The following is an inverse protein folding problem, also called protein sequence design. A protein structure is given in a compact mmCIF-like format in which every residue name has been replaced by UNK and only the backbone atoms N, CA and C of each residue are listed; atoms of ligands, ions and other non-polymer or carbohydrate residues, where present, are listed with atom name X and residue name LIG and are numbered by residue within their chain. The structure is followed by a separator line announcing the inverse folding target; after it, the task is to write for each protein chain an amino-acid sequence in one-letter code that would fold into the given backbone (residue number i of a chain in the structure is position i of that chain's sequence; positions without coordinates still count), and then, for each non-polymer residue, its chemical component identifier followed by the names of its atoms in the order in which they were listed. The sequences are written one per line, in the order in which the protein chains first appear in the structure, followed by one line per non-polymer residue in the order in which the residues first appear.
data_IF_308102028158
#
_entry.id   IF_308102028158
#
_cell.length_a   1.000
_cell.length_b   1.000
_cell.length_c   1.000
_cell.angle_alpha   90.00
_cell.angle_beta   90.00
_cell.angle_gamma   90.00
#
_symmetry.space_group_name_H-M   'P 1'
#
loop_
_entity.id
_entity.type
_entity.pdbx_description
1 polymer ?
#
# COMPACT_ATOMS: atom_id res chain seq x y z
N UNK A 1 -3.13 21.62 -12.08
CA UNK A 1 -1.38 20.64 -12.11
C UNK A 1 -1.68 20.35 -10.89
N UNK A 2 -1.78 18.98 -10.76
CA UNK A 2 -1.97 18.13 -9.27
C UNK A 2 0.02 17.90 -8.76
N UNK A 3 -0.14 18.25 -7.64
CA UNK A 3 1.34 18.37 -6.92
C UNK A 3 1.70 16.64 -6.91
N UNK A 4 2.96 16.40 -7.26
CA UNK A 4 3.29 14.75 -7.32
C UNK A 4 3.09 14.27 -5.92
N UNK A 5 2.38 13.22 -5.35
CA UNK A 5 2.30 13.18 -4.04
C UNK A 5 3.63 12.68 -3.14
N UNK A 6 4.25 13.61 -2.35
CA UNK A 6 4.49 13.65 -1.68
C UNK A 6 3.87 12.86 0.14
N UNK A 7 4.11 12.07 0.22
CA UNK A 7 3.88 11.16 1.71
C UNK A 7 2.39 11.76 2.35
N UNK A 8 1.74 10.22 2.76
CA UNK A 8 1.23 10.32 3.84
C UNK A 8 1.58 9.13 5.03
N UNK A 9 2.43 9.43 5.02
CA UNK A 9 3.33 8.34 6.25
C UNK A 9 3.29 9.27 7.55
N UNK A 10 2.23 8.96 8.41
CA UNK A 10 2.26 9.55 9.54
C UNK A 10 2.93 8.77 10.67
N UNK A 11 3.37 7.68 10.23
CA UNK A 11 4.31 7.09 11.34
C UNK A 11 6.17 7.52 11.29
N UNK A 12 6.02 7.87 10.09
CA UNK A 12 7.54 8.60 10.44
C UNK A 12 8.79 7.07 10.04
N UNK A 13 8.57 6.26 9.82
CA UNK A 13 9.29 4.98 9.53
C UNK A 13 10.24 5.57 8.88
N UNK A 14 11.73 5.37 9.21
CA UNK A 14 12.52 4.83 8.07
C UNK A 14 12.58 3.74 6.88
N UNK A 15 13.34 3.95 6.26
CA UNK A 15 12.83 3.09 4.67
C UNK A 15 12.71 1.97 4.65
N UNK A 16 13.93 1.26 5.63
CA UNK A 16 14.43 -0.25 6.05
C UNK A 16 13.22 -0.65 7.50
N UNK A 17 13.14 -0.10 7.97
CA UNK A 17 12.11 -0.29 9.36
C UNK A 17 10.61 -1.08 8.43
N UNK A 18 10.48 0.15 7.25
CA UNK A 18 8.75 -0.33 6.82
C UNK A 18 9.27 -0.89 5.81
N UNK A 19 10.13 -1.40 4.40
CA UNK A 19 10.14 -2.64 4.23
C UNK A 19 10.23 -4.05 5.24
N UNK A 20 10.96 -4.18 5.91
CA UNK A 20 11.10 -5.10 6.90
C UNK A 20 9.50 -5.35 7.76
N UNK A 21 9.00 -4.50 8.15
CA UNK A 21 7.88 -4.76 8.20
C UNK A 21 6.68 -5.02 7.52
N UNK A 22 6.57 -4.87 6.22
CA UNK A 22 5.79 -5.00 5.33
C UNK A 22 6.27 -6.54 5.04
N UNK A 23 7.78 -7.05 4.47
CA UNK A 23 8.19 -8.10 4.49
C UNK A 23 7.22 -8.89 6.04
N UNK A 24 7.69 -8.54 6.95
CA UNK A 24 7.52 -9.88 7.97
C UNK A 24 5.49 -10.06 7.96
N UNK A 25 4.89 -8.79 7.58
CA UNK A 25 3.54 -9.39 7.87
C UNK A 25 3.29 -10.09 6.29
N UNK A 26 3.88 -10.27 5.43
CA UNK A 26 3.77 -10.97 4.00
C UNK A 26 4.17 -12.44 4.11
N UNK A 27 5.13 -12.74 4.96
CA UNK A 27 5.89 -13.71 6.04
C UNK A 27 4.80 -14.28 6.57
N UNK A 28 4.47 -14.20 7.50
CA UNK A 28 3.64 -14.06 8.43
C UNK A 28 2.49 -14.59 7.97
N UNK A 29 1.72 -14.00 7.05
CA UNK A 29 0.61 -14.62 6.51
C UNK A 29 0.73 -15.99 5.42
N UNK A 30 1.92 -15.83 4.44
CA UNK A 30 2.08 -16.63 3.63
C UNK A 30 2.45 -17.89 4.30
N UNK A 31 2.76 -17.69 5.27
CA UNK A 31 3.64 -19.16 6.51
C UNK A 31 2.54 -19.74 7.08
N UNK A 32 1.19 -19.03 7.70
CA UNK A 32 0.34 -19.50 8.53
C UNK A 32 -0.26 -21.23 8.17
N UNK A 33 0.08 -21.79 8.79
CA UNK A 33 -0.12 -23.46 8.68
C UNK A 33 -1.71 -23.59 8.21
N UNK A 34 -2.47 -23.34 8.76
CA UNK A 34 -4.24 -22.88 8.97
C UNK A 34 -4.42 -22.13 7.05
N UNK A 35 -3.52 -20.76 6.85
CA UNK A 35 -3.72 -20.20 5.40
C UNK A 35 -2.97 -21.78 4.09
N UNK A 36 -1.85 -22.07 4.65
CA UNK A 36 -1.23 -23.29 3.95
C UNK A 36 -2.46 -24.25 3.41
N UNK A 37 -3.71 -24.83 4.34
CA UNK A 37 -4.07 -25.68 3.68
C UNK A 37 -5.75 -25.22 2.94
N UNK A 38 -5.56 -24.16 2.17
CA UNK A 38 -6.17 -23.32 1.20
C UNK A 38 -5.23 -22.62 0.07
N UNK A 39 -4.85 -23.79 -0.67
CA UNK A 39 -3.79 -22.30 -1.68
C UNK A 39 -4.80 -21.04 -2.38
N UNK A 40 -3.94 -20.14 -1.96
CA UNK A 40 -4.17 -18.75 -2.31
C UNK A 40 -4.02 -18.59 -3.93
N UNK A 41 -4.93 -18.18 -4.76
CA UNK A 41 -4.76 -17.46 -5.86
C UNK A 41 -3.58 -16.86 -6.32
N UNK A 42 -3.49 -15.79 -5.17
CA UNK A 42 -2.36 -14.84 -4.86
C UNK A 42 -1.27 -15.26 -5.73
N UNK A 43 -0.44 -14.53 -6.64
CA UNK A 43 0.77 -15.15 -7.80
C UNK A 43 1.90 -14.20 -7.12
N UNK A 44 1.35 -13.10 -7.10
CA UNK A 44 2.05 -11.53 -7.75
C UNK A 44 1.75 -10.49 -6.12
N UNK A 45 2.41 -9.87 -5.76
CA UNK A 45 2.60 -8.59 -4.48
C UNK A 45 3.65 -8.24 -5.27
N UNK A 46 3.10 -6.73 -5.50
CA UNK A 46 4.03 -5.74 -6.43
C UNK A 46 3.86 -4.85 -4.77
N UNK A 47 5.77 -4.05 -4.33
CA UNK A 47 5.86 -2.91 -3.65
C UNK A 47 5.89 -1.86 -4.50
N UNK A 48 5.25 -1.22 -4.35
CA UNK A 48 5.15 0.15 -5.27
C UNK A 48 5.83 1.41 -4.74
N UNK A 49 6.91 2.10 -4.93
CA UNK A 49 7.60 3.04 -4.73
C UNK A 49 7.92 4.19 -5.56
N UNK A 50 6.53 5.58 -5.14
CA UNK A 50 6.63 6.52 -6.00
C UNK A 50 8.29 8.01 -5.54
N UNK A 51 8.67 7.95 -4.65
CA UNK A 51 9.73 8.63 -3.80
C UNK A 51 11.23 7.44 -4.39
N UNK A 52 12.15 8.58 -4.54
CA UNK A 52 13.30 8.04 -5.22
C UNK A 52 14.49 7.61 -3.97
N UNK A 53 14.70 8.10 -2.87
CA UNK A 53 15.29 8.13 -1.73
C UNK A 53 14.72 6.64 -0.88
N UNK A 54 13.03 6.42 -0.88
CA UNK A 54 12.43 5.39 -0.18
C UNK A 54 12.48 4.39 -1.45
N UNK A 55 12.34 4.32 -2.21
CA UNK A 55 12.72 3.15 -3.36
C UNK A 55 14.15 2.57 -3.07
N UNK A 56 15.35 3.53 -3.23
CA UNK A 56 16.68 3.05 -2.81
C UNK A 56 17.18 2.40 -1.51
N UNK A 57 16.57 2.95 -0.34
CA UNK A 57 16.19 1.99 0.49
C UNK A 57 15.48 0.75 0.56
N UNK A 58 14.41 0.83 0.52
CA UNK A 58 14.00 -0.33 -0.32
C UNK A 58 14.89 -1.38 -1.23
N UNK A 59 15.18 -1.05 -2.20
CA UNK A 59 16.44 -1.63 -3.10
C UNK A 59 17.58 -2.21 -2.42
N UNK A 60 18.28 -1.81 -1.29
CA UNK A 60 19.10 -1.61 -0.16
C UNK A 60 18.90 -3.02 0.61
N UNK A 61 17.83 -3.09 1.40
CA UNK A 61 16.76 -4.16 1.79
C UNK A 61 17.05 -5.16 1.12
N UNK A 62 16.60 -5.32 -0.03
CA UNK A 62 17.03 -6.67 -1.09
C UNK A 62 18.30 -7.27 -1.64
N UNK A 63 18.83 -5.75 -1.70
CA UNK A 63 20.64 -6.22 -1.99
C UNK A 63 21.32 -7.44 -1.20
N UNK A 64 20.58 -7.31 0.37
CA UNK A 64 21.41 -8.14 1.32
C UNK A 64 21.07 -9.90 1.62
N UNK A 65 19.78 -10.00 0.27
CA UNK A 65 19.44 -11.24 -0.20
C UNK A 65 20.08 -11.33 -1.01
N UNK A 66 21.27 -10.63 -1.88
CA UNK A 66 21.89 -11.57 -2.84
C UNK A 66 21.51 -11.63 -3.90
N UNK A 67 20.55 -10.45 -4.05
CA UNK A 67 19.34 -10.42 -5.59
C UNK A 67 19.55 -9.42 -5.80
N UNK A 68 20.15 -8.93 -7.94
CA UNK A 68 19.90 -7.84 -8.67
C UNK A 68 18.70 -7.39 -8.96
N UNK A 69 17.72 -8.20 -8.55
CA UNK A 69 16.40 -8.19 -9.41
C UNK A 69 15.53 -7.31 -8.46
N UNK A 70 14.65 -6.55 -9.70
CA UNK A 70 13.56 -5.65 -9.15
C UNK A 70 12.00 -6.64 -9.10
N UNK A 71 12.19 -8.15 -9.05
CA UNK A 71 11.14 -9.33 -8.70
C UNK A 71 12.20 -10.22 -7.92
N UNK A 72 11.52 -11.12 -6.68
CA UNK A 72 12.25 -12.44 -6.51
C UNK A 72 10.91 -13.28 -5.85
N UNK A 73 11.02 -14.73 -6.10
CA UNK A 73 10.42 -15.51 -5.58
C UNK A 73 10.47 -15.96 -4.09
N UNK A 74 9.78 -15.40 -2.95
CA UNK A 74 9.53 -15.54 -1.36
C UNK A 74 8.04 -16.37 -0.97
N UNK A 75 8.56 -17.78 -0.03
CA UNK A 75 7.18 -17.98 -0.11
C UNK A 75 6.48 -18.57 -1.00
N UNK A 76 6.52 -18.93 -2.41
CA UNK A 76 6.39 -19.78 -2.61
C UNK A 76 5.61 -18.71 -3.85
N UNK A 77 5.72 -17.17 -3.95
CA UNK A 77 5.19 -16.19 -4.70
C UNK A 77 6.07 -14.94 -4.61
N UNK A 78 5.41 -14.35 -6.32
CA UNK A 78 6.45 -13.22 -6.38
C UNK A 78 6.47 -12.06 -5.92
N UNK A 79 7.05 -11.62 -5.41
CA UNK A 79 7.47 -10.46 -4.68
C UNK A 79 8.30 -9.50 -5.66
N UNK A 80 7.67 -8.41 -5.78
CA UNK A 80 8.45 -7.08 -7.30
C UNK A 80 8.44 -5.79 -6.14
N UNK A 81 9.45 -5.32 -6.51
CA UNK A 81 9.91 -4.05 -5.87
C UNK A 81 9.76 -2.87 -7.61
N UNK A 82 8.68 -2.13 -7.28
CA UNK A 82 8.48 -1.30 -8.05
C UNK A 82 8.64 -0.03 -8.22
N UNK A 83 9.66 0.91 -8.67
CA UNK A 83 9.82 2.46 -8.44
C UNK A 83 8.75 2.68 -9.77
N UNK A 84 7.70 3.72 -9.33
CA UNK A 84 6.68 4.56 -10.20
C UNK A 84 5.12 4.54 -8.86
N UNK A 85 4.04 5.05 -9.80
CA UNK A 85 3.18 5.56 -9.55
C UNK A 85 2.52 4.08 -9.70
N UNK A 86 1.33 3.66 -8.24
CA UNK A 86 0.46 3.05 -8.16
C UNK A 86 -0.55 3.14 -8.85
N UNK A 87 -1.11 4.09 -9.39
CA UNK A 87 -2.69 4.08 -10.55
C UNK A 87 -2.13 3.82 -11.39
N UNK A 88 -0.91 3.28 -11.93
CA UNK A 88 -0.59 2.57 -13.38
C UNK A 88 -0.24 1.63 -13.22
N UNK A 89 -0.54 0.52 -12.03
CA UNK A 89 -0.42 -0.38 -11.71
C UNK A 89 -1.74 -1.41 -12.86
N UNK A 90 -1.21 -2.09 -13.70
CA UNK A 90 -2.08 -3.11 -14.46
C UNK A 90 -2.30 -4.20 -13.03
N UNK A 91 -3.04 -4.85 -12.18
CA UNK A 91 -3.20 -5.55 -11.26
C UNK A 91 -4.72 -6.17 -11.10
N UNK A 92 -5.10 -6.77 -10.69
CA UNK A 92 -6.27 -7.28 -9.92
C UNK A 92 -6.94 -6.39 -9.13
N UNK A 93 -5.98 -6.01 -7.95
CA UNK A 93 -6.21 -4.78 -7.22
C UNK A 93 -4.92 -3.54 -6.50
N UNK A 94 -5.33 -2.80 -6.36
CA UNK A 94 -4.21 -1.94 -5.47
C UNK A 94 -5.13 -1.08 -4.47
N UNK A 95 -4.04 -1.32 -3.12
CA UNK A 95 -4.51 -0.96 -2.31
C UNK A 95 -4.13 1.07 -1.99
N UNK A 96 -5.22 1.34 -1.50
CA UNK A 96 -5.22 2.92 -1.02
C UNK A 96 -5.17 2.94 0.40
N UNK A 97 -4.34 3.69 1.00
CA UNK A 97 -4.24 4.15 2.33
C UNK A 97 -4.98 5.30 2.94
N UNK A 98 -6.18 4.59 2.97
CA UNK A 98 -7.51 6.00 3.33
C UNK A 98 -7.84 6.60 4.50
N UNK A 99 -8.10 7.78 4.76
CA UNK A 99 -8.97 7.83 5.95
C UNK A 99 -9.98 7.19 6.09
N UNK A 100 -10.87 7.92 7.62
CA UNK A 100 -12.13 7.11 8.04
C UNK A 100 -13.06 6.95 6.88
N UNK A 101 -13.35 8.57 6.41
CA UNK A 101 -14.22 9.27 5.24
C UNK A 101 -14.00 8.70 3.98
N UNK A 102 -13.36 8.22 3.69
CA UNK A 102 -12.32 7.92 2.00
C UNK A 102 -12.73 8.38 1.11
N UNK A 103 -12.44 10.04 2.00
CA UNK A 103 -12.49 11.12 1.21
C UNK A 103 -11.12 12.15 0.97
N UNK A 104 -9.80 11.54 1.38
CA UNK A 104 -8.46 11.41 1.68
C UNK A 104 -7.78 12.17 0.29
N UNK A 105 -8.03 13.68 0.26
CA UNK A 105 -7.22 14.19 -1.15
C UNK A 105 -5.61 14.59 -1.27
N UNK A 106 -4.79 14.12 -0.71
CA UNK A 106 -3.37 14.38 0.27
C UNK A 106 -2.79 12.89 -0.10
N UNK A 107 -1.55 13.12 -0.46
CA UNK A 107 -0.57 11.78 -0.80
C UNK A 107 -0.66 10.76 -1.44
N UNK A 108 -0.82 9.68 -1.22
CA UNK A 108 -1.22 8.75 -2.28
C UNK A 108 -2.51 8.03 -2.36
N UNK A 109 -3.53 8.41 -1.50
CA UNK A 109 -5.16 7.97 -1.39
C UNK A 109 -5.64 9.61 -2.11
N UNK A 110 -5.02 10.99 -2.30
CA UNK A 110 -5.89 11.75 -3.45
C UNK A 110 -5.14 11.38 -4.62
N UNK A 111 -3.95 10.44 -4.91
CA UNK A 111 -3.16 10.67 -6.46
C UNK A 111 -4.15 8.56 -6.73
N UNK A 112 -4.60 7.89 -5.94
CA UNK A 112 -5.16 7.02 -5.90
C UNK A 112 -6.83 7.44 -6.56
N UNK A 113 -7.51 8.28 -5.71
CA UNK A 113 -8.53 8.38 -6.17
C UNK A 113 -8.79 9.84 -6.89
N UNK A 114 -8.11 10.82 -6.96
CA UNK A 114 -7.72 11.35 -8.63
C UNK A 114 -7.93 10.87 -9.40
N UNK A 115 -6.97 9.81 -9.99
CA UNK A 115 -7.26 9.06 -11.05
C UNK A 115 -7.99 8.14 -11.03
N UNK A 116 -8.57 7.32 -9.97
CA UNK A 116 -9.37 7.19 -10.22
C UNK A 116 -11.25 7.04 -10.70
N UNK A 117 -11.45 8.44 -10.14
CA UNK A 117 -12.35 9.29 -10.91
C UNK A 117 -13.89 9.48 -10.20
N UNK A 118 -14.69 10.25 -10.14
CA UNK A 118 -16.06 10.39 -9.84
C UNK A 118 -16.77 8.98 -9.63
N UNK A 119 -17.12 8.36 -10.41
CA UNK A 119 -17.31 6.98 -9.57
C UNK A 119 -16.84 6.00 -8.73
N UNK A 120 -15.59 5.90 -8.70
CA UNK A 120 -15.15 5.23 -7.21
C UNK A 120 -15.21 6.12 -6.43
N UNK A 121 -15.30 7.73 -6.83
CA UNK A 121 -15.84 8.69 -5.21
C UNK A 121 -17.08 8.57 -4.84
N UNK A 122 -18.37 8.30 -5.57
CA UNK A 122 -19.23 7.84 -5.31
C UNK A 122 -19.87 6.65 -4.74
N UNK A 123 -18.97 5.45 -5.00
CA UNK A 123 -18.69 4.22 -4.49
C UNK A 123 -17.87 4.72 -2.74
N UNK A 124 -17.11 5.46 -2.71
CA UNK A 124 -16.68 5.75 -1.43
C UNK A 124 -17.82 5.94 -0.38
N UNK A 125 -18.27 7.49 -1.30
CA UNK A 125 -19.36 7.91 -0.25
C UNK A 125 -20.99 7.36 0.17
N UNK A 126 -21.09 5.97 -0.71
CA UNK A 126 -22.45 5.07 -0.28
C UNK A 126 -21.49 3.85 0.76
N UNK A 127 -20.34 3.68 0.67
CA UNK A 127 -19.81 3.22 1.94
C UNK A 127 -19.65 3.61 3.38
N UNK A 128 -19.72 5.56 3.02
CA UNK A 128 -19.33 5.80 4.27
C UNK A 128 -18.40 5.78 4.94
N UNK A 129 -18.36 5.12 6.37
CA UNK A 129 -16.99 5.51 7.02
C UNK A 129 -16.55 3.61 7.36
N UNK A 130 -14.91 4.06 6.82
CA UNK A 130 -14.04 2.66 7.03
C UNK A 130 -13.56 2.65 8.57
N UNK A 131 -14.19 1.30 8.51
CA UNK A 131 -13.80 1.28 10.28
C UNK A 131 -12.18 1.01 10.68
N UNK A 132 -11.88 1.24 12.01
CA UNK A 132 -10.36 0.64 12.00
C UNK A 132 -10.47 -1.12 11.95
N UNK A 133 -9.18 -1.35 11.44
CA UNK A 133 -9.59 -2.59 10.93
C UNK A 133 -10.08 -3.53 10.04
N UNK A 134 -10.69 -2.59 8.85
CA UNK A 134 -11.03 -3.11 8.14
C UNK A 134 -10.55 -2.95 6.77
N UNK A 135 -11.17 -3.36 5.50
CA UNK A 135 -10.93 -3.52 4.29
C UNK A 135 -11.68 -3.24 3.39
N UNK A 136 -12.05 -2.20 2.36
CA UNK A 136 -13.63 -2.01 1.81
C UNK A 136 -12.77 -2.02 0.74
N UNK A 137 -13.84 -2.49 -0.52
CA UNK A 137 -13.63 -2.16 -1.86
C UNK A 137 -14.25 -1.71 -2.67
N UNK A 138 -13.48 -0.77 -3.94
CA UNK A 138 -14.57 -0.45 -4.91
C UNK A 138 -13.70 -0.90 -6.25
N UNK A 139 -14.67 -0.07 -7.27
CA UNK A 139 -13.96 -0.46 -8.81
C UNK A 139 -12.52 0.03 -9.05
N UNK A 140 -12.11 -0.10 -10.36
CA UNK A 140 -10.71 0.61 -10.55
C UNK A 140 -11.00 1.86 -10.68
N UNK A 141 -12.42 2.19 -11.04
CA UNK A 141 -12.71 3.48 -11.75
C UNK A 141 -12.27 3.59 -13.42
N UNK A 142 -10.81 4.91 -13.15
CA UNK A 142 -10.48 5.11 -15.02
C UNK A 142 -8.54 4.60 -14.33
N UNK A 143 -8.61 3.73 -13.04
CA UNK A 143 -7.15 3.01 -13.25
C UNK A 143 -7.04 2.22 -13.65
N UNK A 144 -5.98 1.67 -13.87
CA UNK A 144 -5.42 0.23 -14.66
C UNK A 144 -5.72 -0.98 -13.69
N UNK A 145 -5.89 -0.81 -12.47
CA UNK A 145 -6.14 -1.88 -11.60
C UNK A 145 -7.82 -2.21 -11.59
N UNK A 146 -8.06 -3.97 -11.19
CA UNK A 146 -9.58 -3.67 -11.34
C UNK A 146 -10.78 -3.28 -10.34
N UNK A 147 -9.65 -3.22 -9.31
CA UNK A 147 -10.25 -2.82 -7.53
C UNK A 147 -9.65 -2.03 -7.39
N UNK A 148 -10.20 -1.18 -6.06
CA UNK A 148 -9.23 -0.71 -4.84
C UNK A 148 -9.65 -0.62 -3.55
N UNK A 149 -8.74 -1.56 -3.09
CA UNK A 149 -8.91 -1.76 -1.47
C UNK A 149 -8.34 -0.80 -0.24
N UNK A 150 -9.71 -0.20 -0.04
CA UNK A 150 -9.28 0.86 0.98
C UNK A 150 -8.95 0.49 2.17
N UNK A 151 -7.48 1.02 2.81
CA UNK A 151 -7.65 0.66 4.55
C UNK A 151 -7.47 1.69 4.86
N UNK A 152 -7.29 1.76 6.51
CA UNK A 152 -6.89 2.70 7.27
C UNK A 152 -5.48 2.44 7.39
N UNK A 153 -4.29 3.63 7.04
CA UNK A 153 -3.06 3.31 7.08
C UNK A 153 -2.26 3.10 8.17
N UNK A 154 -1.38 2.21 8.63
CA UNK A 154 -1.12 1.93 10.18
C UNK A 154 -0.18 3.25 10.98
N UNK A 155 -0.16 3.13 11.82
CA UNK A 155 0.39 4.15 12.70
C UNK A 155 1.34 3.48 13.47
N UNK A 156 1.73 2.19 13.86
CA UNK A 156 2.53 1.97 15.01
C UNK A 156 3.15 0.68 14.17
N UNK A 157 4.47 -0.32 14.51
CA UNK A 157 4.90 -1.04 13.72
C UNK A 157 4.00 -1.82 13.61
N UNK A 158 3.66 -2.97 14.55
CA UNK A 158 2.67 -4.16 14.60
C UNK A 158 1.48 -3.80 13.74
N UNK A 159 1.28 -2.39 13.62
CA UNK A 159 -0.09 -2.19 12.38
C UNK A 159 0.29 -2.24 10.76
N UNK A 160 1.56 -2.40 11.33
CA UNK A 160 2.35 -2.60 9.51
C UNK A 160 1.87 -4.30 8.76
N UNK A 161 2.24 -5.47 9.90
CA UNK A 161 2.45 -6.71 9.89
C UNK A 161 0.86 -7.15 9.76
N UNK A 162 -0.37 -6.77 10.70
CA UNK A 162 -1.64 -6.47 10.60
C UNK A 162 -2.30 -5.96 9.33
N UNK A 163 -1.63 -5.03 8.59
CA UNK A 163 -1.98 -4.57 7.25
C UNK A 163 -2.18 -5.29 6.73
N UNK A 164 -1.04 -5.56 6.42
CA UNK A 164 -0.13 -7.05 5.28
C UNK A 164 -1.39 -7.77 5.28
N UNK A 165 -1.32 -8.76 6.66
CA UNK A 165 -2.37 -9.93 7.07
C UNK A 165 -3.66 -9.25 5.92
N UNK A 166 -4.23 -8.73 6.49
CA UNK A 166 -5.66 -8.13 5.78
C UNK A 166 -5.57 -7.82 4.65
N UNK A 167 -4.49 -7.05 4.14
CA UNK A 167 -4.39 -6.91 2.49
C UNK A 167 -4.65 -8.39 1.75
N UNK A 168 -3.91 -9.32 2.51
CA UNK A 168 -3.47 -10.61 1.56
C UNK A 168 -4.38 -11.50 1.75
N UNK A 169 -5.45 -11.23 3.29
CA UNK A 169 -6.42 -12.05 4.09
C UNK A 169 -7.48 -11.60 2.86
N UNK A 170 -7.68 -10.31 2.46
CA UNK A 170 -8.72 -9.76 1.50
C UNK A 170 -8.89 -10.33 0.16
N UNK A 171 -7.05 -10.26 -0.08
CA UNK A 171 -7.00 -10.88 -1.84
C UNK A 171 -7.32 -11.98 -2.02
N UNK A 172 -7.12 -13.29 -0.83
CA UNK A 172 -7.46 -14.14 -0.78
C UNK A 172 -9.18 -14.63 -1.13
N UNK A 173 -10.09 -14.04 0.05
CA UNK A 173 -11.60 -14.29 -0.33
C UNK A 173 -11.94 -13.80 -1.59
N UNK A 174 -11.34 -12.90 -2.10
CA UNK A 174 -11.69 -12.28 -3.26
C UNK A 174 -11.41 -12.74 -4.70
N UNK A 175 -10.44 -13.97 -4.41
CA UNK A 175 -9.70 -14.64 -5.17
C UNK A 175 -8.78 -13.84 -6.55
N UNK A 176 -7.99 -12.79 -5.72
CA UNK A 176 -6.61 -11.87 -6.33
C UNK A 176 -5.83 -12.66 -6.84
N UNK A 177 -5.22 -12.51 -8.36
CA UNK A 177 -3.84 -13.41 -8.33
C UNK A 177 -2.43 -12.50 -8.06
N UNK A 178 -3.32 -10.64 -8.26
CA UNK A 178 -2.41 -9.60 -8.13
C UNK A 178 -2.65 -8.58 -7.33
N UNK A 179 -1.88 -8.35 -6.27
CA UNK A 179 -1.92 -6.47 -5.30
C UNK A 179 -0.71 -6.55 -5.59
N UNK A 180 -0.95 -4.78 -5.66
CA UNK A 180 -0.23 -3.42 -5.41
C UNK A 180 -0.51 -2.55 -4.07
N UNK A 181 0.70 -2.70 -3.47
CA UNK A 181 0.45 -1.99 -1.96
C UNK A 181 1.62 -0.97 -2.62
N UNK A 182 1.68 0.17 -1.32
CA UNK A 182 2.22 1.93 -1.64
C UNK A 182 3.42 1.33 -1.02
N UNK A 183 4.33 1.90 -0.60
CA UNK A 183 5.07 2.48 0.12
C UNK A 183 4.57 2.99 1.61
N UNK A 184 4.34 2.09 2.28
CA UNK A 184 3.74 2.70 4.00
C UNK A 184 4.41 3.39 4.62
N UNK A 185 4.11 4.44 5.57
CA UNK A 185 4.49 4.83 6.32
C UNK A 185 5.60 5.49 6.02
N UNK A 186 6.26 5.82 4.95
CA UNK A 186 7.06 6.46 4.51
C UNK A 186 7.10 7.84 4.58
N UNK A 187 5.99 8.62 3.91
CA UNK A 187 5.66 9.73 3.42
C UNK A 187 6.02 10.86 4.69
N UNK A 188 6.33 12.21 4.22
CA UNK A 188 6.76 13.01 4.91
C UNK A 188 5.38 14.31 5.24
N UNK A 189 4.71 14.31 6.45
CA UNK A 189 3.84 14.96 7.26
C UNK A 189 3.56 16.27 6.70
N UNK A 190 2.99 16.99 6.01
CA UNK A 190 2.72 17.71 5.51
C UNK A 190 2.22 18.82 6.73
N UNK A 191 1.83 18.10 7.42
CA UNK A 191 0.98 19.32 8.88
C UNK A 191 2.03 19.63 9.68
N UNK A 192 3.23 18.40 9.53
CA UNK A 192 3.62 19.13 10.36
C UNK A 192 5.06 19.49 10.16
N UNK A 193 4.98 19.91 8.74
CA UNK A 193 6.14 20.60 8.05
C UNK A 193 5.67 21.74 7.76
N UNK A 194 4.52 21.97 7.76
CA UNK A 194 3.91 23.12 8.19
C UNK A 194 4.21 23.99 9.40
N UNK A 195 3.63 23.57 10.11
CA UNK A 195 3.76 23.98 11.79
C UNK A 195 5.05 24.39 12.03
N UNK A 196 5.74 23.29 11.57
CA UNK A 196 7.27 23.94 12.46
C UNK A 196 7.47 25.31 10.99
N UNK A 197 7.05 25.48 9.82
CA UNK A 197 7.68 26.66 9.60
C UNK A 197 7.29 27.86 10.48
N UNK A 198 5.53 27.60 10.47
CA UNK A 198 5.11 29.02 11.32
C UNK A 198 5.61 29.24 12.35
N UNK A 199 6.55 27.90 13.65
CA UNK A 199 7.07 28.03 14.49
C UNK A 199 8.69 28.64 14.76
N UNK A 200 9.46 29.21 13.46
CA UNK A 200 10.30 29.68 12.61
C UNK A 200 10.33 30.81 12.32
N UNK A 201 9.33 31.66 12.26
CA UNK A 201 8.90 32.68 12.06
C UNK A 201 8.48 33.30 13.25
#
# INVERSE_FOLDING_TARGET
MSLPAIGTGSAKLDPQSSIKAIMKGIEEYLLDPVKLLKPSSISTINIVVFDSTVYWGYLTFFQNYKTNYFHFTAFGKTIELTKGDITDQAVDCIVNLANRTLNQKSGVSGAILSAAGKAVEEECKRIGELKEHEAVKTSGGNTKAKYIMHIIGPKTLSAYEQSMHRILQTCHNNVYRSVAVPAMGTGKDIQASYKRMKNRL
#
